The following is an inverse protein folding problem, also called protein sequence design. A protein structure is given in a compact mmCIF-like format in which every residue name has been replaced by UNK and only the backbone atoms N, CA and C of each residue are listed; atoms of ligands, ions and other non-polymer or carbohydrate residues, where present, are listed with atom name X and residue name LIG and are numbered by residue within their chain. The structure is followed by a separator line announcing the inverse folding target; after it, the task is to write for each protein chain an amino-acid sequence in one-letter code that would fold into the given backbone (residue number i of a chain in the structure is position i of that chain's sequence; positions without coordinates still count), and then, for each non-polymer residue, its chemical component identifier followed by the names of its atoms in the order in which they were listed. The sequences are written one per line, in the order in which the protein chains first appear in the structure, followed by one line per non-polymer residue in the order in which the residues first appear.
data_IF_146693998788
#
_entry.id   IF_146693998788
#
_cell.length_a   1.000
_cell.length_b   1.000
_cell.length_c   1.000
_cell.angle_alpha   90.00
_cell.angle_beta   90.00
_cell.angle_gamma   90.00
#
_symmetry.space_group_name_H-M   'P 1'
#
loop_
_entity.id
_entity.type
_entity.pdbx_description
1 polymer ?
#
# COMPACT_ATOMS: atom_id res chain seq x y z
N UNK A 1 6.18 23.51 -6.72
CA UNK A 1 5.76 24.77 -6.09
C UNK A 1 4.45 24.29 -4.83
N UNK A 2 4.48 23.73 -3.49
CA UNK A 2 4.19 22.99 -2.70
C UNK A 2 3.34 24.13 -2.14
N UNK A 3 1.70 23.50 -2.12
CA UNK A 3 0.90 24.58 -1.80
C UNK A 3 0.34 23.62 -0.47
N UNK A 4 1.21 23.78 0.33
CA UNK A 4 0.62 23.83 2.13
C UNK A 4 -1.00 24.38 2.11
N UNK A 5 -1.76 23.81 2.52
CA UNK A 5 -3.16 24.09 2.92
C UNK A 5 -2.67 24.99 4.05
N UNK A 6 -3.14 26.54 4.26
CA UNK A 6 -2.64 27.42 5.19
C UNK A 6 -3.60 27.48 6.27
N UNK A 7 -2.94 26.73 7.13
CA UNK A 7 -3.95 26.17 8.28
C UNK A 7 -3.17 27.76 9.15
N UNK A 8 -4.16 28.70 9.01
CA UNK A 8 -3.99 29.71 10.05
C UNK A 8 -5.16 29.22 11.78
N UNK A 9 -4.10 29.22 12.65
CA UNK A 9 -4.62 28.46 13.83
C UNK A 9 -5.69 27.30 13.90
N UNK A 10 -5.21 26.65 13.30
CA UNK A 10 -5.18 25.06 13.39
C UNK A 10 -6.60 25.09 12.45
N UNK A 11 -7.53 25.85 11.87
CA UNK A 11 -9.08 26.34 11.44
C UNK A 11 -8.57 26.30 9.90
N UNK A 12 -9.45 24.50 9.47
CA UNK A 12 -9.50 25.09 7.50
C UNK A 12 -10.32 26.05 7.47
N UNK A 13 -10.68 26.60 6.23
CA UNK A 13 -11.51 27.61 5.99
C UNK A 13 -12.29 26.87 5.14
N UNK A 14 -13.70 26.44 4.91
CA UNK A 14 -14.18 26.23 4.13
C UNK A 14 -14.49 26.42 2.99
N UNK A 15 -13.85 27.28 2.20
CA UNK A 15 -13.36 27.79 0.89
C UNK A 15 -12.26 26.82 0.40
N UNK A 16 -11.18 26.77 1.24
CA UNK A 16 -10.03 25.90 1.06
C UNK A 16 -10.44 23.97 0.68
N UNK A 17 -11.18 23.85 1.66
CA UNK A 17 -12.39 22.64 1.51
C UNK A 17 -13.26 22.55 0.39
N UNK A 18 -13.63 23.34 -0.01
CA UNK A 18 -14.66 23.61 -0.98
C UNK A 18 -13.63 23.44 -2.18
N UNK A 19 -12.65 24.44 -2.65
CA UNK A 19 -11.59 24.46 -3.44
C UNK A 19 -10.92 23.04 -3.54
N UNK A 20 -10.84 22.68 -2.92
CA UNK A 20 -9.78 20.80 -3.04
C UNK A 20 -11.07 19.91 -3.19
N UNK A 21 -12.54 20.06 -2.93
CA UNK A 21 -12.91 19.04 -3.64
C UNK A 21 -13.04 19.14 -4.99
N UNK A 22 -13.79 20.53 -5.15
CA UNK A 22 -14.26 21.27 -6.90
C UNK A 22 -12.60 20.74 -7.78
N UNK A 23 -11.39 20.70 -7.14
CA UNK A 23 -9.94 20.11 -8.16
C UNK A 23 -10.64 19.04 -8.32
N UNK A 24 -10.77 18.18 -7.54
CA UNK A 24 -10.72 16.42 -7.27
C UNK A 24 -11.99 16.31 -8.35
N UNK A 25 -13.36 16.90 -7.70
CA UNK A 25 -14.36 16.25 -8.94
C UNK A 25 -14.14 16.56 -10.08
N UNK A 26 -13.16 17.93 -10.53
CA UNK A 26 -13.26 17.79 -12.24
C UNK A 26 -12.21 17.34 -12.80
N UNK A 27 -10.77 17.18 -11.56
CA UNK A 27 -10.03 15.90 -12.32
C UNK A 27 -10.01 14.68 -12.28
N UNK A 28 -11.56 13.91 -11.35
CA UNK A 28 -12.42 12.75 -11.58
C UNK A 28 -13.32 12.54 -12.66
N UNK A 29 -13.76 13.82 -13.08
CA UNK A 29 -14.03 13.82 -14.55
C UNK A 29 -13.30 14.22 -15.84
N UNK A 30 -11.98 14.22 -15.78
CA UNK A 30 -11.23 14.80 -16.74
C UNK A 30 -10.26 13.64 -17.16
N UNK A 31 -9.90 12.97 -16.03
CA UNK A 31 -8.78 11.89 -15.73
C UNK A 31 -9.14 10.96 -15.16
N UNK A 32 -10.70 9.87 -15.62
CA UNK A 32 -10.71 8.72 -14.82
C UNK A 32 -10.00 7.48 -15.19
N UNK A 33 -10.26 7.08 -14.14
CA UNK A 33 -9.64 5.47 -13.82
C UNK A 33 -10.29 4.40 -14.74
N UNK A 34 -9.98 3.42 -15.37
CA UNK A 34 -10.69 2.27 -16.04
C UNK A 34 -10.95 1.51 -14.75
N UNK A 35 -12.30 0.78 -15.12
CA UNK A 35 -12.62 -0.39 -14.03
C UNK A 35 -11.94 -1.52 -14.41
N UNK A 36 -11.31 -1.78 -13.59
CA UNK A 36 -10.44 -3.21 -13.03
C UNK A 36 -10.81 -4.10 -12.44
N UNK A 37 -11.37 -5.34 -12.75
CA UNK A 37 -11.90 -6.54 -11.75
C UNK A 37 -11.98 -7.42 -12.29
N UNK A 38 -12.00 -8.61 -11.61
CA UNK A 38 -11.86 -10.34 -11.97
C UNK A 38 -12.52 -10.51 -13.13
N UNK A 39 -12.79 -9.89 -14.33
CA UNK A 39 -13.93 -10.28 -15.34
C UNK A 39 -12.84 -10.27 -16.61
N UNK A 40 -11.42 -9.38 -16.79
CA UNK A 40 -10.64 -9.35 -17.22
C UNK A 40 -9.44 -10.71 -17.23
N UNK A 41 -9.05 -10.54 -18.31
CA UNK A 41 -7.57 -11.56 -18.34
C UNK A 41 -6.39 -11.21 -17.30
N UNK A 42 -5.51 -11.88 -16.71
CA UNK A 42 -4.52 -11.03 -16.25
C UNK A 42 -3.49 -10.44 -16.96
N UNK A 43 -3.09 -10.08 -18.33
CA UNK A 43 -2.17 -9.18 -18.52
C UNK A 43 -3.23 -8.29 -19.23
N UNK A 44 -4.53 -8.07 -19.04
CA UNK A 44 -5.49 -6.78 -19.39
C UNK A 44 -5.36 -6.04 -18.02
N UNK A 45 -5.78 -6.73 -17.02
CA UNK A 45 -5.63 -6.12 -16.00
C UNK A 45 -4.66 -5.51 -15.09
N UNK A 46 -3.30 -6.32 -15.58
CA UNK A 46 -2.01 -5.78 -15.31
C UNK A 46 -1.63 -4.24 -16.16
N UNK A 47 -2.06 -4.55 -17.76
CA UNK A 47 -2.21 -3.24 -18.63
C UNK A 47 -3.10 -2.13 -17.80
N UNK A 48 -4.40 -2.55 -17.27
CA UNK A 48 -5.52 -1.41 -16.53
C UNK A 48 -4.30 -0.70 -15.54
N UNK A 49 -4.21 -1.67 -14.57
CA UNK A 49 -3.41 -0.95 -13.46
C UNK A 49 -2.37 -0.47 -13.83
N UNK A 50 -1.72 -0.48 -14.80
CA UNK A 50 -0.51 0.69 -15.12
C UNK A 50 -0.94 1.55 -15.80
N UNK A 51 -1.92 2.01 -16.70
CA UNK A 51 -2.72 3.12 -16.86
C UNK A 51 -3.20 3.98 -16.12
N UNK A 52 -3.65 3.05 -14.93
CA UNK A 52 -4.70 3.91 -13.74
C UNK A 52 -3.80 4.60 -13.19
N UNK A 53 -2.43 3.79 -12.87
CA UNK A 53 -1.17 4.48 -11.73
C UNK A 53 -0.21 5.42 -12.88
N UNK A 54 -0.23 5.52 -13.73
CA UNK A 54 0.26 6.87 -14.74
C UNK A 54 -0.51 7.45 -14.62
N UNK A 55 -2.23 7.61 -14.43
CA UNK A 55 -3.36 8.69 -14.67
C UNK A 55 -3.22 9.59 -13.22
N UNK A 56 -3.28 8.59 -11.84
CA UNK A 56 -2.72 9.26 -10.87
C UNK A 56 -1.34 9.61 -10.74
N UNK A 57 -0.54 9.33 -11.03
CA UNK A 57 0.84 10.17 -11.07
C UNK A 57 0.93 11.29 -11.64
N UNK A 58 -0.10 11.89 -12.78
CA UNK A 58 -0.33 12.53 -13.49
C UNK A 58 -1.20 13.87 -12.75
N UNK A 59 -2.10 13.28 -11.73
CA UNK A 59 -2.88 14.02 -10.65
C UNK A 59 -2.40 14.40 -9.38
N UNK A 60 -1.59 13.36 -9.55
CA UNK A 60 -0.17 13.83 -8.08
C UNK A 60 0.80 14.66 -8.40
N UNK A 61 1.41 14.74 -9.52
CA UNK A 61 1.95 15.87 -10.45
C UNK A 61 0.99 17.41 -10.47
N UNK A 62 -0.25 17.26 -10.62
CA UNK A 62 -1.18 18.30 -10.91
C UNK A 62 -1.51 19.05 -9.38
N UNK A 63 -1.14 17.96 -8.29
CA UNK A 63 -1.19 18.44 -7.08
C UNK A 63 -2.36 18.11 -6.43
N UNK A 64 -3.25 17.31 -7.33
CA UNK A 64 -5.01 16.85 -7.36
C UNK A 64 -5.04 16.00 -5.87
N UNK A 65 -3.88 14.74 -5.93
CA UNK A 65 -3.86 13.65 -5.40
C UNK A 65 -2.44 13.26 -4.93
N UNK A 66 -2.49 12.43 -3.53
CA UNK A 66 -1.25 12.39 -3.16
C UNK A 66 -1.05 10.68 -2.51
N UNK A 67 0.32 10.20 -2.51
CA UNK A 67 0.62 9.18 -2.33
C UNK A 67 0.10 8.64 -0.81
N UNK A 68 0.01 9.10 0.23
CA UNK A 68 -0.12 9.57 1.64
C UNK A 68 -1.42 9.47 1.84
N UNK A 69 -2.61 9.89 1.11
CA UNK A 69 -3.69 10.15 1.57
C UNK A 69 -5.00 9.94 0.51
N UNK A 70 -4.35 9.14 -0.57
CA UNK A 70 -5.81 9.08 -1.59
C UNK A 70 -5.59 7.26 -1.31
N UNK A 71 -6.46 6.92 -1.46
CA UNK A 71 -7.76 5.52 -1.28
C UNK A 71 -7.00 5.10 -2.98
N UNK A 72 -6.19 3.77 -2.47
CA UNK A 72 -5.74 2.92 -3.74
C UNK A 72 -7.29 2.17 -4.38
N UNK A 73 -8.00 2.10 -3.15
CA UNK A 73 -9.31 1.22 -4.35
C UNK A 73 -9.82 1.67 -5.07
N UNK A 74 -9.59 3.55 -5.84
CA UNK A 74 -10.07 3.72 -7.09
C UNK A 74 -9.30 3.19 -8.12
N UNK A 75 -8.20 2.75 -8.22
CA UNK A 75 -7.17 2.26 -9.31
C UNK A 75 -7.71 0.75 -9.41
N UNK A 76 -8.42 -0.34 -8.80
CA UNK A 76 -8.85 -1.72 -9.30
C UNK A 76 -9.71 -1.94 -8.06
N UNK A 77 -10.67 -2.93 -8.18
CA UNK A 77 -11.25 -3.85 -7.40
C UNK A 77 -10.50 -4.74 -6.70
N UNK A 78 -9.46 -4.58 -5.55
CA UNK A 78 -7.87 -5.75 -5.44
C UNK A 78 -8.74 -6.37 -4.55
N UNK A 79 -9.73 -7.04 -4.06
CA UNK A 79 -10.33 -8.13 -3.85
C UNK A 79 -10.70 -9.43 -4.81
N UNK A 80 -10.84 -8.59 -6.21
CA UNK A 80 -10.99 -9.56 -7.32
C UNK A 80 -9.70 -9.63 -8.00
N UNK A 81 -8.79 -8.82 -7.97
CA UNK A 81 -7.60 -8.97 -8.87
C UNK A 81 -6.00 -8.79 -8.11
N UNK A 82 -6.31 -9.08 -6.51
CA UNK A 82 -4.80 -9.48 -5.59
C UNK A 82 -5.08 -11.02 -5.93
N UNK A 83 -3.68 -11.78 -5.60
CA UNK A 83 -3.66 -13.39 -5.79
C UNK A 83 -3.75 -13.53 -3.88
N UNK A 84 -4.14 -14.61 -3.65
CA UNK A 84 -4.37 -15.48 -2.35
C UNK A 84 -3.28 -14.98 -1.23
N UNK A 85 -2.22 -14.72 -1.73
CA UNK A 85 -0.67 -14.13 -1.13
C UNK A 85 -1.19 -12.86 -0.68
N UNK A 86 -1.12 -12.28 -2.19
CA UNK A 86 -1.22 -10.61 -2.00
C UNK A 86 -2.34 -10.12 -1.38
N UNK A 87 -3.64 -11.17 -1.28
CA UNK A 87 -4.53 -10.52 -0.83
C UNK A 87 -4.47 -10.29 0.99
N UNK A 88 -3.68 -11.52 1.33
CA UNK A 88 -4.12 -11.78 2.92
C UNK A 88 -2.77 -11.11 3.55
N UNK A 89 -1.51 -10.59 2.77
CA UNK A 89 -0.87 -9.48 2.71
C UNK A 89 -1.35 -7.75 2.70
N UNK A 90 -2.34 -7.79 2.17
CA UNK A 90 -3.43 -6.61 1.60
C UNK A 90 -4.31 -6.25 3.22
N UNK A 91 -4.62 -7.58 3.68
CA UNK A 91 -5.47 -7.35 4.75
C UNK A 91 -4.52 -6.68 6.07
N UNK A 92 -3.31 -7.50 5.79
CA UNK A 92 -2.55 -6.64 7.24
C UNK A 92 -1.84 -5.43 6.89
N UNK A 93 -1.53 -5.00 5.81
CA UNK A 93 -1.32 -3.37 5.61
C UNK A 93 -2.03 -2.84 6.02
N UNK A 94 -3.42 -2.88 5.55
CA UNK A 94 -4.61 -2.17 5.48
C UNK A 94 -5.17 -1.90 6.80
N UNK A 95 -5.10 -3.25 8.10
CA UNK A 95 -5.30 -3.17 9.56
C UNK A 95 -4.23 -2.28 10.24
N UNK A 96 -3.24 -1.92 9.62
CA UNK A 96 -2.15 -1.22 10.17
C UNK A 96 -1.88 -0.45 9.64
N UNK A 97 -3.13 0.37 8.94
CA UNK A 97 -3.07 1.76 8.00
C UNK A 97 -1.94 2.20 7.19
N UNK A 98 -1.29 1.07 6.27
CA UNK A 98 0.34 1.61 5.93
C UNK A 98 0.14 2.09 4.69
N UNK A 99 0.15 3.52 3.81
CA UNK A 99 0.20 3.75 2.64
C UNK A 99 1.20 3.08 1.69
N UNK A 100 0.72 1.50 1.55
CA UNK A 100 1.17 0.94 0.44
C UNK A 100 0.41 0.97 -0.53
N UNK A 101 1.21 0.94 -2.02
CA UNK A 101 0.34 0.75 -3.09
C UNK A 101 0.00 -0.76 -3.95
N UNK A 102 -1.21 -1.20 -3.81
CA UNK A 102 -0.87 -2.52 -4.46
C UNK A 102 -0.80 -2.69 -5.88
N UNK A 103 0.28 -3.96 -6.47
CA UNK A 103 0.65 -3.90 -7.74
C UNK A 103 0.78 -2.95 -8.26
N UNK A 104 2.15 -1.90 -7.61
CA UNK A 104 2.81 -0.41 -7.66
C UNK A 104 3.52 -0.77 -9.01
N UNK A 105 3.64 -0.27 -10.31
CA UNK A 105 4.19 -0.83 -11.32
C UNK A 105 5.82 0.48 -11.32
N UNK A 106 6.84 -0.14 -11.32
CA UNK A 106 8.50 0.61 -11.00
C UNK A 106 9.38 0.05 -11.93
N UNK A 107 9.16 1.21 -13.21
CA UNK A 107 9.86 0.83 -14.42
C UNK A 107 8.97 -0.41 -15.05
N UNK A 108 9.83 -0.97 -15.70
CA UNK A 108 9.16 -2.67 -16.29
C UNK A 108 8.68 -3.50 -15.24
N UNK A 109 8.91 -3.74 -13.80
CA UNK A 109 8.56 -4.35 -13.16
C UNK A 109 7.07 -3.69 -12.11
N UNK A 110 6.49 -5.04 -11.62
CA UNK A 110 5.84 -4.83 -10.73
C UNK A 110 5.72 -5.16 -9.07
N UNK A 111 5.63 -4.15 -8.42
CA UNK A 111 5.92 -4.60 -6.74
C UNK A 111 4.87 -4.74 -6.27
N UNK A 112 4.22 -5.99 -5.35
CA UNK A 112 3.58 -6.52 -5.24
C UNK A 112 2.83 -5.45 -4.17
N UNK A 113 3.65 -4.55 -3.37
CA UNK A 113 2.69 -3.18 -2.48
C UNK A 113 4.24 -2.57 -2.10
N UNK A 114 4.03 -1.11 -3.00
CA UNK A 114 5.08 0.02 -2.87
C UNK A 114 4.55 1.46 -2.43
N UNK A 115 5.16 2.28 -1.70
CA UNK A 115 5.11 3.52 -1.73
C UNK A 115 6.45 3.91 -2.30
N UNK A 116 6.18 5.40 -3.49
CA UNK A 116 7.29 5.19 -4.15
C UNK A 116 7.69 7.26 -3.85
N UNK A 117 7.08 7.12 -3.12
CA UNK A 117 7.02 8.81 -2.40
C UNK A 117 8.34 8.02 -1.35
N UNK A 118 7.98 7.06 -0.52
CA UNK A 118 9.49 6.59 0.39
C UNK A 118 10.39 6.01 0.19
N UNK A 119 10.09 5.53 -1.33
CA UNK A 119 10.54 4.27 -2.29
C UNK A 119 10.87 3.09 -0.66
N UNK A 120 9.47 2.54 -0.38
CA UNK A 120 9.87 1.72 0.44
C UNK A 120 8.60 0.73 -0.50
N UNK A 121 9.01 -0.63 -0.15
CA UNK A 121 8.53 -1.82 -1.08
C UNK A 121 8.32 -2.86 -0.04
N UNK A 122 7.04 -3.43 -0.40
CA UNK A 122 6.89 -5.36 0.59
C UNK A 122 6.50 -6.22 -0.51
N UNK A 123 7.71 -7.15 -1.21
CA UNK A 123 7.31 -8.17 -2.18
C UNK A 123 6.86 -9.27 -1.25
N UNK A 124 5.77 -9.95 -1.91
CA UNK A 124 4.82 -11.08 -1.47
C UNK A 124 5.59 -12.08 -2.54
N UNK A 125 5.92 -13.53 -1.71
CA UNK A 125 5.98 -14.63 -2.61
C UNK A 125 7.34 -15.60 -2.54
N UNK A 126 7.29 -16.52 -2.52
CA UNK A 126 8.34 -17.48 -2.75
C UNK A 126 8.72 -17.33 -4.07
N UNK A 127 8.52 -17.18 -5.39
CA UNK A 127 8.96 -17.51 -6.49
C UNK A 127 9.80 -16.54 -7.08
N UNK A 128 10.91 -17.14 -8.28
CA UNK A 128 12.30 -16.33 -8.69
C UNK A 128 11.63 -14.99 -9.70
N UNK A 129 10.78 -14.22 -9.56
CA UNK A 129 10.27 -13.11 -10.31
C UNK A 129 10.45 -12.18 -8.74
N UNK A 130 9.62 -12.88 -7.84
CA UNK A 130 9.24 -11.95 -6.56
C UNK A 130 11.27 -11.71 -6.36
N UNK A 131 11.94 -12.83 -6.32
CA UNK A 131 13.08 -12.96 -5.29
C UNK A 131 14.35 -11.07 -6.92
N UNK A 132 13.76 -11.58 -7.46
CA UNK A 132 14.20 -10.78 -8.93
C UNK A 132 13.83 -9.29 -9.30
N UNK A 133 12.87 -9.20 -8.61
CA UNK A 133 12.02 -7.67 -8.65
C UNK A 133 12.74 -6.88 -7.09
N UNK A 134 12.83 -8.22 -6.28
CA UNK A 134 12.57 -7.26 -4.59
C UNK A 134 14.27 -7.20 -4.81
N UNK A 135 15.29 -7.64 -5.76
CA UNK A 135 16.88 -7.84 -5.87
C UNK A 135 17.05 -6.25 -6.81
N UNK A 136 16.38 -6.27 -7.80
CA UNK A 136 16.23 -5.02 -8.89
C UNK A 136 16.40 -3.78 -7.88
N UNK A 137 15.14 -3.93 -6.94
CA UNK A 137 14.10 -2.61 -6.43
C UNK A 137 15.56 -2.02 -5.53
N UNK A 138 16.12 -3.28 -4.57
CA UNK A 138 17.09 -3.09 -3.82
C UNK A 138 18.62 -2.03 -4.55
N UNK A 139 19.01 -2.13 -5.83
CA UNK A 139 19.90 -1.72 -6.07
C UNK A 139 19.67 -0.35 -7.06
N UNK A 140 18.24 -0.15 -6.96
CA UNK A 140 17.69 1.26 -7.32
C UNK A 140 17.57 2.32 -6.39
N UNK A 141 17.91 1.86 -5.10
CA UNK A 141 17.63 2.23 -4.09
C UNK A 141 16.31 2.90 -3.19
N UNK A 142 15.27 1.73 -3.58
CA UNK A 142 14.36 1.11 -2.77
C UNK A 142 14.80 0.53 -1.46
N UNK A 143 13.76 0.33 -0.20
CA UNK A 143 14.13 -0.38 0.59
C UNK A 143 13.04 -1.40 0.80
N UNK A 144 13.08 -2.54 0.31
CA UNK A 144 12.59 -3.46 0.25
C UNK A 144 12.89 -4.97 1.07
N UNK A 145 11.29 -5.17 1.99
CA UNK A 145 11.38 -6.38 1.94
C UNK A 145 10.64 -7.32 1.59
N UNK A 146 10.84 -8.65 2.14
CA UNK A 146 10.16 -9.61 1.38
C UNK A 146 9.29 -10.46 2.24
N UNK A 147 7.68 -11.07 2.11
CA UNK A 147 7.61 -12.07 2.75
C UNK A 147 7.25 -13.33 1.87
N UNK A 148 7.38 -14.48 2.48
CA UNK A 148 7.12 -15.68 1.57
C UNK A 148 5.62 -15.77 1.69
N UNK A 149 5.02 -16.68 0.93
CA UNK A 149 3.24 -17.12 0.70
C UNK A 149 3.03 -17.43 2.08
N UNK A 150 3.63 -18.25 2.49
CA UNK A 150 2.94 -18.56 4.40
C UNK A 150 3.57 -17.34 5.27
N UNK A 151 4.05 -16.63 5.38
CA UNK A 151 3.87 -15.21 5.97
C UNK A 151 2.00 -14.63 5.80
N UNK A 152 2.25 -14.46 4.55
CA UNK A 152 1.45 -13.65 4.29
C UNK A 152 -0.10 -14.20 4.14
N UNK A 153 -0.28 -15.44 4.20
CA UNK A 153 -1.56 -16.20 4.49
C UNK A 153 -1.64 -16.71 6.00
N UNK A 154 -0.84 -16.82 6.87
CA UNK A 154 -0.68 -17.24 8.20
C UNK A 154 -1.75 -16.35 8.96
N UNK A 155 -2.78 -17.17 9.35
CA UNK A 155 -3.49 -16.87 10.23
C UNK A 155 -3.32 -17.66 11.70
N UNK A 156 -2.98 -16.78 12.46
CA UNK A 156 -2.38 -17.40 13.82
C UNK A 156 -3.69 -17.27 14.86
N UNK A 157 -4.02 -18.63 15.74
CA UNK A 157 -4.81 -18.79 16.29
C UNK A 157 -4.99 -17.87 17.58
N UNK A 158 -5.81 -17.48 18.05
CA UNK A 158 -5.87 -16.56 18.86
C UNK A 158 -4.91 -17.52 20.26
N UNK A 159 -4.44 -17.69 21.15
CA UNK A 159 -4.19 -18.36 21.92
C UNK A 159 -5.00 -18.75 23.50
N UNK A 160 -5.08 -19.77 23.32
CA UNK A 160 -6.35 -20.30 24.67
C UNK A 160 -5.40 -19.74 26.05
N UNK A 161 -4.87 -19.20 26.26
CA UNK A 161 -3.77 -18.36 27.35
C UNK A 161 -4.29 -16.82 27.47
N UNK A 162 -4.28 -16.22 26.33
CA UNK A 162 -5.31 -14.68 26.65
C UNK A 162 -6.06 -14.37 27.88
N UNK A 163 -5.38 -14.29 28.74
CA UNK A 163 -6.46 -14.64 29.52
C UNK A 163 -6.71 -13.26 29.79
N UNK A 164 -8.26 -13.50 29.46
CA UNK A 164 -9.39 -12.74 29.58
C UNK A 164 -9.06 -11.20 29.30
N UNK A 165 -9.23 -10.76 27.73
CA UNK A 165 -9.73 -9.65 27.54
C UNK A 165 -9.01 -8.21 27.75
N UNK A 166 -7.57 -8.76 28.43
CA UNK A 166 -6.80 -7.63 29.21
C UNK A 166 -5.48 -7.52 28.00
N UNK A 167 -5.42 -7.90 26.71
CA UNK A 167 -4.49 -7.97 25.79
C UNK A 167 -2.85 -8.89 25.77
N UNK A 168 -2.89 -9.40 26.95
CA UNK A 168 -1.37 -9.74 27.81
C UNK A 168 -1.29 -11.34 26.77
N UNK A 169 -0.77 -11.42 26.17
CA UNK A 169 0.00 -13.05 25.52
C UNK A 169 1.21 -12.86 25.45
N UNK A 170 1.91 -14.00 25.61
CA UNK A 170 2.90 -14.72 26.13
C UNK A 170 4.10 -14.41 25.54
N UNK A 171 5.52 -14.11 26.07
CA UNK A 171 6.57 -14.07 25.24
C UNK A 171 6.68 -14.24 23.81
N UNK A 172 6.75 -16.22 24.06
CA UNK A 172 6.70 -16.97 23.01
C UNK A 172 5.81 -16.58 22.27
N UNK A 173 4.51 -16.44 22.33
CA UNK A 173 3.78 -16.24 21.71
C UNK A 173 3.81 -15.15 20.41
N UNK A 174 4.36 -13.80 21.43
CA UNK A 174 4.62 -12.84 20.75
C UNK A 174 5.75 -12.86 19.41
N UNK A 175 6.80 -13.55 20.15
CA UNK A 175 8.08 -14.02 19.13
C UNK A 175 7.49 -14.81 18.11
N UNK A 176 6.61 -15.48 18.26
CA UNK A 176 6.18 -16.67 17.34
C UNK A 176 5.21 -15.89 15.75
N UNK A 177 4.51 -15.27 17.05
CA UNK A 177 3.49 -14.04 15.91
C UNK A 177 4.33 -13.03 14.55
N UNK A 178 5.36 -12.78 15.61
CA UNK A 178 5.90 -11.45 14.75
C UNK A 178 7.25 -12.51 13.84
N UNK A 179 7.63 -13.80 13.65
CA UNK A 179 8.80 -14.20 12.91
C UNK A 179 7.69 -15.22 12.08
N UNK A 180 6.68 -16.14 12.49
CA UNK A 180 5.93 -16.66 11.81
C UNK A 180 4.34 -15.94 10.43
N UNK A 181 4.27 -15.37 11.08
CA UNK A 181 3.29 -14.56 10.78
C UNK A 181 3.66 -13.02 9.54
N UNK A 182 2.93 -12.44 8.98
CA UNK A 182 3.98 -11.18 8.33
C UNK A 182 3.53 -9.72 9.36
N UNK A 183 3.49 -9.97 10.68
CA UNK A 183 3.32 -8.77 11.40
C UNK A 183 5.01 -8.43 12.11
N UNK A 184 5.69 -9.02 12.17
CA UNK A 184 7.15 -9.05 11.73
C UNK A 184 7.41 -7.78 11.00
N UNK A 185 7.40 -8.28 10.10
CA UNK A 185 7.82 -7.31 8.45
C UNK A 185 6.85 -6.32 8.18
N UNK A 186 5.40 -6.39 8.86
CA UNK A 186 4.98 -4.96 8.64
C UNK A 186 5.49 -4.20 9.50
N UNK A 187 5.52 -4.41 10.94
CA UNK A 187 6.29 -3.47 11.67
C UNK A 187 7.95 -3.27 11.06
N UNK A 188 8.73 -3.51 10.30
CA UNK A 188 9.91 -2.93 9.44
C UNK A 188 9.47 -2.27 8.84
N UNK A 189 8.26 -2.28 7.95
CA UNK A 189 7.94 -1.71 6.86
C UNK A 189 7.94 -0.38 7.13
N UNK A 190 6.65 -0.61 8.42
CA UNK A 190 5.94 1.09 9.18
C UNK A 190 7.40 1.72 9.51
N UNK A 191 8.35 0.99 10.40
CA UNK A 191 9.59 1.80 10.88
C UNK A 191 10.13 2.38 9.36
N UNK A 192 10.32 1.89 8.61
CA UNK A 192 11.14 2.17 7.23
C UNK A 192 10.27 3.50 6.60
N UNK A 193 8.49 3.18 6.58
CA UNK A 193 8.16 4.44 5.82
C UNK A 193 8.27 5.88 7.45
N UNK A 194 8.17 5.63 8.44
CA UNK A 194 8.55 6.44 9.20
C UNK A 194 10.00 7.54 9.24
N UNK A 195 11.25 6.29 8.61
CA UNK A 195 11.90 6.65 9.09
C UNK A 195 12.44 7.56 7.22
N UNK A 196 12.04 7.49 6.42
CA UNK A 196 11.53 7.93 5.37
C UNK A 196 10.46 9.57 4.94
N UNK A 197 10.19 9.71 6.44
CA UNK A 197 9.16 10.83 6.35
C UNK A 197 8.26 10.74 6.42
N UNK A 198 7.28 9.90 6.06
CA UNK A 198 5.83 9.02 5.44
C UNK A 198 4.94 9.57 6.96
N UNK A 199 3.92 10.14 6.67
CA UNK A 199 2.97 10.35 7.71
C UNK A 199 2.05 9.09 7.93
N UNK A 200 1.70 8.79 9.22
CA UNK A 200 1.18 7.44 8.69
C UNK A 200 -0.47 7.44 9.78
#
# INVERSE_FOLDING_TARGET
MSHQTSVKNGIVQFSDLREGLLKRFNAAQAMPFESVSGGLLPDEQSAAIRRNYATFERRVAAGVDDWTGFCPYDIADWALVLTPVEFGAWQDIRSEGLPLWPRLPVGDLVVSFGNPAAKVALQCGDDEESARVAHWLSQTGWRVFRATAAQCTRVMETPADVRERTGNVSDAYRARYLTAALAGTIQDVRHALIAAGTRL
#
